data_IF_456122185779
#
_entry.id   IF_456122185779
#
_cell.length_a   1.000
_cell.length_b   1.000
_cell.length_c   1.000
_cell.angle_alpha   90.00
_cell.angle_beta   90.00
_cell.angle_gamma   90.00
#
_symmetry.space_group_name_H-M   'P 1'
#
loop_
_entity.id
_entity.type
_entity.pdbx_description
1 polymer ?
#
# COMPACT_ATOMS: atom_id res chain seq x y z
N UNK A 1 70.88 17.27 -32.37
CA UNK A 1 70.06 16.50 -31.36
C UNK A 1 68.53 16.97 -31.16
N UNK A 2 67.76 17.00 -31.76
CA UNK A 2 66.59 17.55 -31.32
C UNK A 2 65.55 16.86 -30.92
N UNK A 3 65.20 17.09 -29.44
CA UNK A 3 64.43 16.50 -28.66
C UNK A 3 62.64 16.82 -29.03
N UNK A 4 61.56 15.85 -29.21
CA UNK A 4 60.38 15.70 -29.16
C UNK A 4 59.88 15.59 -28.03
N UNK A 5 59.06 17.23 -27.86
CA UNK A 5 58.25 16.86 -26.71
C UNK A 5 56.68 16.03 -27.04
N UNK A 6 56.43 14.92 -26.64
CA UNK A 6 55.29 14.60 -26.70
C UNK A 6 54.07 14.98 -26.02
N UNK A 7 53.09 16.15 -25.98
CA UNK A 7 51.82 16.47 -25.58
C UNK A 7 51.15 15.40 -24.93
N UNK A 8 50.51 15.07 -24.35
CA UNK A 8 49.70 13.94 -23.34
C UNK A 8 48.50 14.91 -23.25
N UNK A 9 47.21 14.82 -24.20
CA UNK A 9 46.13 15.57 -23.71
C UNK A 9 45.42 14.21 -23.05
N UNK A 10 45.30 14.67 -21.91
CA UNK A 10 44.21 14.34 -20.82
C UNK A 10 42.78 14.71 -21.15
N UNK A 11 42.73 13.37 -21.36
CA UNK A 11 40.40 13.89 -21.90
C UNK A 11 40.27 13.82 -20.43
N UNK A 12 39.30 14.97 -20.03
CA UNK A 12 38.29 14.93 -18.48
C UNK A 12 37.05 13.87 -19.21
N UNK A 13 37.02 12.99 -18.88
CA UNK A 13 35.48 12.26 -18.85
C UNK A 13 34.44 13.04 -18.17
N UNK A 14 33.18 13.55 -18.35
CA UNK A 14 32.14 14.12 -17.39
C UNK A 14 31.97 12.92 -16.01
N UNK A 15 32.08 13.41 -15.03
CA UNK A 15 31.87 12.84 -13.73
C UNK A 15 29.95 13.32 -14.18
N UNK A 16 29.12 12.91 -14.46
CA UNK A 16 27.70 12.84 -14.17
C UNK A 16 27.05 12.60 -13.55
N UNK A 17 27.01 11.47 -12.92
CA UNK A 17 26.58 10.07 -12.39
C UNK A 17 26.05 10.61 -10.53
N UNK A 18 26.15 11.54 -9.76
CA UNK A 18 25.57 12.04 -8.46
C UNK A 18 23.96 12.19 -8.25
N UNK A 19 23.44 13.26 -9.55
CA UNK A 19 22.62 13.66 -9.33
C UNK A 19 21.06 13.10 -10.09
N UNK A 20 21.33 12.12 -10.37
CA UNK A 20 20.23 11.44 -10.86
C UNK A 20 19.69 10.13 -9.73
N UNK A 21 20.61 10.09 -8.81
CA UNK A 21 20.43 9.03 -8.01
C UNK A 21 19.93 9.51 -6.64
N UNK A 22 20.21 10.75 -6.23
CA UNK A 22 19.84 11.37 -5.21
C UNK A 22 17.98 12.28 -5.74
N UNK A 23 18.07 12.04 -6.78
CA UNK A 23 16.32 12.61 -7.61
C UNK A 23 15.58 11.52 -7.48
N UNK A 24 16.08 10.73 -7.88
CA UNK A 24 15.45 8.77 -8.04
C UNK A 24 14.95 8.33 -6.34
N UNK A 25 15.98 8.47 -5.52
CA UNK A 25 16.02 8.20 -3.95
C UNK A 25 14.59 8.82 -3.54
N UNK A 26 14.66 10.62 -3.87
CA UNK A 26 13.39 11.29 -3.33
C UNK A 26 12.13 10.82 -3.76
N UNK A 27 12.30 10.10 -5.22
CA UNK A 27 11.00 9.99 -5.30
C UNK A 27 10.23 8.53 -4.97
N UNK A 28 11.45 7.95 -4.43
CA UNK A 28 11.14 6.43 -4.15
C UNK A 28 10.88 6.79 -2.02
N UNK A 29 11.12 7.52 -2.00
CA UNK A 29 10.64 7.77 -0.36
C UNK A 29 9.41 7.55 -0.02
N UNK A 30 9.06 6.88 0.48
CA UNK A 30 7.50 6.41 0.82
C UNK A 30 7.10 7.28 1.95
N UNK A 31 7.73 7.61 3.04
CA UNK A 31 6.93 8.30 4.35
C UNK A 31 8.56 8.82 5.06
N UNK A 32 7.48 9.62 5.48
CA UNK A 32 8.17 10.09 6.92
C UNK A 32 7.84 9.56 8.20
N UNK A 33 7.58 9.00 8.91
CA UNK A 33 6.38 8.28 9.92
C UNK A 33 6.28 9.77 11.16
N UNK A 34 4.99 10.47 11.01
CA UNK A 34 4.56 11.39 12.10
C UNK A 34 5.31 11.34 13.37
N UNK A 35 5.80 11.96 14.27
CA UNK A 35 5.66 11.41 15.81
C UNK A 35 4.88 11.92 16.21
N UNK A 36 4.05 10.93 16.85
CA UNK A 36 2.87 11.16 17.74
C UNK A 36 3.48 11.45 19.20
N UNK A 37 2.41 12.27 19.47
CA UNK A 37 2.54 12.70 21.55
C UNK A 37 1.52 11.77 21.82
N UNK A 38 0.19 11.58 21.67
CA UNK A 38 -0.51 10.90 22.49
C UNK A 38 -1.32 9.82 21.12
N UNK A 39 -1.60 8.88 21.16
CA UNK A 39 -1.96 8.03 20.67
C UNK A 39 -3.14 7.10 21.00
N UNK A 40 -3.99 7.22 21.43
CA UNK A 40 -5.07 7.12 22.21
C UNK A 40 -5.82 5.26 21.61
N UNK A 41 -5.79 4.18 22.32
CA UNK A 41 -6.30 3.23 21.80
C UNK A 41 -7.81 2.89 21.97
N UNK A 42 -8.10 2.55 20.82
CA UNK A 42 -9.58 2.38 20.78
C UNK A 42 -9.99 1.84 21.39
N UNK A 43 -11.28 2.10 22.31
CA UNK A 43 -12.10 1.40 22.64
C UNK A 43 -12.77 0.01 22.35
N UNK A 44 -12.45 -1.28 23.11
CA UNK A 44 -13.27 -2.51 22.72
C UNK A 44 -14.63 -1.96 22.63
N UNK A 45 -15.67 -2.60 21.69
CA UNK A 45 -16.85 -2.39 21.93
C UNK A 45 -17.29 -3.44 22.76
N UNK A 46 -18.42 -3.04 23.44
CA UNK A 46 -18.75 -4.27 24.41
C UNK A 46 -19.56 -5.11 23.70
N UNK A 47 -20.38 -5.37 22.32
CA UNK A 47 -20.99 -5.86 22.06
C UNK A 47 -20.17 -6.97 21.16
N UNK A 48 -18.87 -6.52 20.81
CA UNK A 48 -17.92 -7.03 19.61
C UNK A 48 -16.96 -7.93 21.06
N UNK A 49 -16.77 -7.68 22.52
CA UNK A 49 -16.40 -8.32 23.37
C UNK A 49 -16.65 -9.30 23.89
N UNK A 50 -18.18 -9.24 24.20
CA UNK A 50 -19.34 -10.40 24.48
C UNK A 50 -19.10 -11.48 23.59
N UNK A 51 -18.79 -11.06 22.60
CA UNK A 51 -19.08 -12.39 21.22
C UNK A 51 -18.05 -12.61 20.76
N UNK A 52 -16.73 -12.20 21.63
CA UNK A 52 -15.24 -12.67 20.74
C UNK A 52 -15.07 -12.08 19.52
N UNK A 53 -15.13 -11.41 18.84
CA UNK A 53 -15.24 -10.70 17.85
C UNK A 53 -14.26 -9.83 17.81
N UNK A 54 -13.18 -10.44 16.84
CA UNK A 54 -12.12 -9.77 16.42
C UNK A 54 -11.61 -9.14 15.35
N UNK A 55 -10.84 -7.81 15.09
CA UNK A 55 -11.10 -7.55 13.26
C UNK A 55 -9.98 -7.15 13.68
N UNK A 56 -9.83 -5.74 12.18
CA UNK A 56 -8.79 -4.86 12.21
C UNK A 56 -9.51 -3.72 11.57
N UNK A 57 -8.96 -2.30 11.30
CA UNK A 57 -9.43 -1.47 10.34
C UNK A 57 -7.93 -0.44 10.34
N UNK A 58 -8.02 -0.67 8.64
CA UNK A 58 -6.77 0.64 8.49
C UNK A 58 -7.52 1.64 7.89
N UNK A 59 -6.59 3.03 8.31
CA UNK A 59 -7.23 4.62 8.62
C UNK A 59 -6.06 5.33 7.77
N UNK A 60 -6.37 6.23 6.80
CA UNK A 60 -5.56 7.27 6.20
C UNK A 60 -6.31 8.56 6.95
N UNK A 61 -5.38 9.19 7.41
CA UNK A 61 -5.56 10.60 7.76
C UNK A 61 -4.76 11.63 7.60
N UNK A 62 -5.33 12.81 7.83
CA UNK A 62 -4.54 13.99 7.77
C UNK A 62 -4.09 14.91 9.28
N UNK A 63 -2.76 14.98 9.38
CA UNK A 63 -1.95 15.54 10.87
C UNK A 63 -2.44 17.32 10.48
N UNK A 64 -3.05 17.86 11.27
CA UNK A 64 -3.70 19.26 10.59
C UNK A 64 -1.50 20.08 11.25
N UNK A 65 -1.71 21.72 11.18
CA UNK A 65 -0.23 22.45 11.06
C UNK A 65 -0.14 22.43 13.17
N UNK A 66 -1.16 22.20 13.85
CA UNK A 66 -1.32 22.22 15.12
C UNK A 66 -1.38 20.47 16.07
N UNK A 67 -0.91 19.79 15.18
CA UNK A 67 -0.98 18.47 15.12
C UNK A 67 -1.88 17.54 15.38
N UNK A 68 -3.38 18.06 14.88
CA UNK A 68 -4.65 17.24 15.28
C UNK A 68 -5.08 16.12 14.06
N UNK A 69 -5.58 15.16 14.23
CA UNK A 69 -5.76 14.46 13.16
C UNK A 69 -7.05 14.86 12.66
N UNK A 70 -7.62 14.68 11.63
CA UNK A 70 -8.12 15.17 10.73
C UNK A 70 -8.84 14.29 9.47
N UNK A 71 -10.12 14.83 8.58
CA UNK A 71 -10.35 13.56 7.25
C UNK A 71 -9.70 12.49 7.43
N UNK A 72 -10.19 11.90 8.40
CA UNK A 72 -10.44 10.27 8.32
C UNK A 72 -10.82 9.32 7.50
N UNK A 73 -10.16 8.63 6.41
CA UNK A 73 -10.75 7.75 5.84
C UNK A 73 -10.64 6.12 6.28
N UNK A 74 -11.65 5.31 6.25
CA UNK A 74 -11.51 3.95 6.47
C UNK A 74 -10.76 3.44 4.88
N UNK A 75 -9.39 2.96 4.74
CA UNK A 75 -8.97 2.60 3.07
C UNK A 75 -9.88 1.17 3.12
N UNK A 76 -9.59 0.20 4.83
CA UNK A 76 -10.21 -0.75 4.80
C UNK A 76 -10.32 -1.57 5.90
N UNK A 77 -11.31 -2.25 6.08
CA UNK A 77 -11.60 -3.14 7.30
C UNK A 77 -12.40 -4.56 7.25
N UNK A 78 -11.79 -5.02 8.15
CA UNK A 78 -12.66 -6.73 8.58
C UNK A 78 -14.20 -6.60 8.72
N UNK A 79 -15.06 -5.68 7.97
CA UNK A 79 -16.54 -5.40 8.02
C UNK A 79 -17.18 -5.12 9.18
N UNK A 80 -16.62 -5.05 10.40
CA UNK A 80 -17.27 -5.14 11.41
C UNK A 80 -17.48 -3.29 11.98
N UNK A 81 -18.74 -2.65 11.68
CA UNK A 81 -18.95 -1.29 12.01
C UNK A 81 -18.47 -0.79 13.18
N UNK A 82 -18.91 -1.90 14.33
CA UNK A 82 -18.95 -1.44 15.55
C UNK A 82 -17.32 -0.97 15.91
N UNK A 83 -16.66 -1.87 15.22
CA UNK A 83 -14.94 -1.45 16.05
C UNK A 83 -14.42 -0.49 14.80
N UNK A 84 -15.01 -0.39 13.64
CA UNK A 84 -15.20 0.81 12.44
C UNK A 84 -14.71 1.77 13.30
N UNK A 85 -16.46 2.31 14.01
CA UNK A 85 -16.47 3.52 14.73
C UNK A 85 -15.72 3.76 15.53
N UNK A 86 -15.41 2.49 16.41
CA UNK A 86 -14.14 2.71 17.79
C UNK A 86 -13.06 3.22 16.89
N UNK A 87 -12.48 2.82 16.27
CA UNK A 87 -11.33 2.67 15.13
C UNK A 87 -11.34 4.55 14.83
N UNK A 88 -12.50 4.77 13.98
CA UNK A 88 -12.26 6.30 13.88
C UNK A 88 -11.91 7.27 14.47
N UNK A 89 -13.18 6.93 15.90
CA UNK A 89 -12.97 7.78 17.05
C UNK A 89 -11.73 8.21 17.53
N UNK A 90 -10.56 6.76 18.33
CA UNK A 90 -9.95 6.74 18.80
C UNK A 90 -8.67 8.08 17.88
N UNK A 91 -8.76 7.66 16.66
CA UNK A 91 -7.86 8.31 15.21
C UNK A 91 -7.97 9.89 15.62
N UNK A 92 -9.46 10.25 15.56
CA UNK A 92 -9.47 11.91 15.67
C UNK A 92 -9.29 12.16 17.11
N UNK A 93 -8.94 11.30 18.18
CA UNK A 93 -8.50 12.03 19.89
C UNK A 93 -6.94 11.78 19.70
N UNK A 94 -5.75 11.97 18.46
CA UNK A 94 -4.80 11.40 18.41
C UNK A 94 -3.93 12.53 18.69
N UNK A 95 -3.08 13.49 19.09
CA UNK A 95 -2.05 13.95 19.00
C UNK A 95 -0.94 14.16 18.29
N UNK A 96 0.23 14.32 17.52
CA UNK A 96 1.37 14.35 16.77
C UNK A 96 2.15 15.48 16.68
N UNK A 97 3.20 15.47 16.95
CA UNK A 97 3.79 16.51 16.42
C UNK A 97 3.87 17.22 15.11
N UNK A 98 3.62 18.20 14.59
CA UNK A 98 3.08 18.66 13.06
C UNK A 98 4.88 18.72 12.48
N UNK A 99 4.43 18.38 11.22
CA UNK A 99 5.71 18.65 10.16
C UNK A 99 6.46 19.53 10.22
N UNK A 100 7.57 20.12 10.26
CA UNK A 100 8.16 21.05 9.98
C UNK A 100 8.59 21.47 9.00
N UNK A 101 8.75 22.93 8.13
CA UNK A 101 9.24 23.07 7.01
C UNK A 101 10.00 24.03 6.66
N UNK A 102 10.69 24.28 6.62
CA UNK A 102 11.77 26.15 6.72
C UNK A 102 11.21 26.92 8.26
N UNK A 103 11.49 25.69 9.38
CA UNK A 103 10.91 26.23 10.47
C UNK A 103 9.60 26.38 11.11
N UNK A 104 8.46 26.09 9.71
CA UNK A 104 7.25 26.48 9.90
C UNK A 104 6.47 25.21 10.23
N UNK A 105 5.21 25.05 11.04
CA UNK A 105 4.75 23.94 10.69
C UNK A 105 3.79 23.23 9.55
N UNK A 106 3.75 22.62 8.87
CA UNK A 106 2.91 22.34 8.35
C UNK A 106 2.11 20.83 7.95
N UNK A 107 1.25 20.79 7.03
CA UNK A 107 0.05 19.58 7.03
C UNK A 107 1.09 18.57 6.97
N UNK A 108 0.40 17.46 7.70
CA UNK A 108 0.69 16.39 7.06
C UNK A 108 -0.31 15.27 6.16
N UNK A 109 -0.28 14.97 5.35
CA UNK A 109 -1.55 14.50 4.52
C UNK A 109 -1.41 12.61 4.16
N UNK A 110 -0.45 12.12 4.42
CA UNK A 110 0.09 11.02 3.81
C UNK A 110 -0.05 9.99 5.24
N UNK A 111 -0.66 9.70 5.89
CA UNK A 111 -0.78 8.95 6.78
C UNK A 111 -1.89 8.12 6.69
N UNK A 112 -0.86 6.60 7.51
CA UNK A 112 -1.80 5.65 7.80
C UNK A 112 -1.82 4.60 8.95
N UNK A 113 -2.80 3.89 9.36
CA UNK A 113 -2.77 3.03 10.68
C UNK A 113 -3.71 1.78 10.07
N UNK A 114 -2.75 0.63 10.65
CA UNK A 114 -3.78 0.07 11.35
C UNK A 114 -4.46 -0.46 12.50
N UNK A 115 -5.76 -0.63 13.13
CA UNK A 115 -5.74 -1.03 14.39
C UNK A 115 -6.10 -2.25 14.44
N UNK A 116 -5.62 -3.16 15.19
CA UNK A 116 -6.38 -4.53 15.44
C UNK A 116 -7.16 -4.42 16.89
N UNK A 117 -8.41 -5.18 16.67
CA UNK A 117 -8.70 -5.55 17.88
C UNK A 117 -8.54 -7.28 17.93
N UNK A 118 -8.20 -7.32 19.26
CA UNK A 118 -7.54 -8.68 19.73
C UNK A 118 -8.34 -8.95 21.08
N UNK A 119 -8.77 -10.38 21.34
CA UNK A 119 -9.24 -10.33 22.46
C UNK A 119 -8.63 -10.62 23.69
N UNK A 120 -7.07 -11.17 23.16
CA UNK A 120 -5.56 -11.52 23.83
C UNK A 120 -4.54 -10.77 23.37
N UNK A 121 -3.92 -10.50 24.35
CA UNK A 121 -2.57 -9.80 23.89
C UNK A 121 -1.92 -10.30 22.37
N UNK A 122 -1.42 -11.85 22.12
CA UNK A 122 -1.36 -12.18 20.91
C UNK A 122 -2.55 -12.71 20.56
N UNK A 123 -3.88 -12.24 20.44
CA UNK A 123 -4.82 -12.70 19.81
C UNK A 123 -5.35 -13.84 19.68
N UNK A 124 -6.37 -14.63 19.06
CA UNK A 124 -6.81 -15.74 19.31
C UNK A 124 -5.69 -17.09 18.77
N UNK A 125 -5.26 -18.11 19.66
CA UNK A 125 -4.65 -19.02 19.08
C UNK A 125 -5.29 -19.92 18.05
N UNK A 126 -4.87 -20.34 16.72
CA UNK A 126 -5.83 -21.51 16.66
C UNK A 126 -6.71 -21.21 15.79
N UNK A 127 -7.27 -22.62 15.41
CA UNK A 127 -8.74 -22.17 14.14
C UNK A 127 -9.96 -23.08 14.69
N UNK A 128 -10.90 -22.19 14.53
CA UNK A 128 -12.59 -22.82 14.93
C UNK A 128 -12.32 -24.24 14.48
N UNK A 129 -13.27 -25.35 14.95
CA UNK A 129 -13.54 -26.45 14.04
C UNK A 129 -14.63 -26.26 12.96
N UNK A 130 -15.42 -25.33 13.09
CA UNK A 130 -16.08 -24.72 12.28
C UNK A 130 -15.28 -24.17 10.59
N UNK A 131 -13.87 -23.30 11.09
CA UNK A 131 -13.44 -23.27 10.10
C UNK A 131 -12.62 -23.44 9.45
N UNK A 132 -11.78 -24.55 10.51
CA UNK A 132 -11.05 -26.02 9.89
C UNK A 132 -11.18 -26.72 9.00
N UNK A 133 -13.25 -27.04 9.62
CA UNK A 133 -14.01 -27.80 8.18
C UNK A 133 -14.10 -27.09 6.90
N UNK A 134 -14.67 -26.15 6.30
CA UNK A 134 -14.35 -25.30 5.77
C UNK A 134 -13.64 -24.85 5.13
N UNK A 135 -12.70 -24.37 5.76
CA UNK A 135 -10.98 -24.26 5.00
C UNK A 135 -10.63 -25.40 4.19
N UNK A 136 -10.74 -26.97 4.87
CA UNK A 136 -9.83 -27.64 4.23
C UNK A 136 -10.61 -28.22 3.27
N UNK A 137 -11.80 -28.04 3.12
CA UNK A 137 -12.67 -28.51 1.94
C UNK A 137 -12.49 -27.45 0.83
N UNK A 138 -12.22 -25.81 1.14
CA UNK A 138 -11.85 -25.24 0.09
C UNK A 138 -10.46 -25.44 -0.36
N UNK A 139 -9.51 -26.14 0.32
CA UNK A 139 -8.07 -26.10 -0.08
C UNK A 139 -8.53 -27.43 -1.19
N UNK A 140 -9.18 -28.73 -0.66
CA UNK A 140 -9.30 -29.43 -1.55
C UNK A 140 -9.78 -28.91 -2.92
N UNK A 141 -10.94 -28.57 -2.86
CA UNK A 141 -11.49 -28.03 -4.11
C UNK A 141 -10.76 -26.53 -5.01
N UNK A 142 -9.75 -26.29 -4.48
CA UNK A 142 -8.59 -25.29 -5.00
C UNK A 142 -7.69 -26.36 -5.74
N UNK A 143 -7.09 -27.41 -5.15
CA UNK A 143 -6.56 -28.34 -5.80
C UNK A 143 -7.19 -29.17 -7.38
N UNK A 144 -8.11 -29.32 -6.64
CA UNK A 144 -9.02 -30.56 -7.79
C UNK A 144 -9.56 -29.41 -8.91
N UNK A 145 -9.49 -28.21 -8.89
CA UNK A 145 -10.10 -26.93 -9.52
C UNK A 145 -11.66 -26.98 -9.60
N UNK A 146 -12.23 -27.72 -8.64
CA UNK A 146 -13.78 -27.41 -8.21
C UNK A 146 -13.80 -26.36 -7.82
N UNK A 147 -13.99 -25.13 -8.94
CA UNK A 147 -13.81 -23.44 -8.37
C UNK A 147 -15.14 -23.32 -7.93
N UNK A 148 -16.60 -23.98 -8.65
CA UNK A 148 -17.94 -23.90 -7.57
C UNK A 148 -18.08 -24.43 -6.03
N UNK A 149 -17.34 -25.58 -5.31
CA UNK A 149 -17.18 -25.83 -4.68
C UNK A 149 -16.24 -24.98 -3.40
N UNK A 150 -15.18 -24.61 -4.19
CA UNK A 150 -14.49 -23.14 -3.30
C UNK A 150 -14.66 -22.06 -3.06
N UNK A 151 -15.69 -21.55 -4.09
CA UNK A 151 -16.55 -19.95 -4.11
C UNK A 151 -17.31 -20.50 -3.07
N UNK A 152 -18.15 -21.50 -3.11
CA UNK A 152 -19.28 -21.78 -1.51
C UNK A 152 -18.69 -21.88 -0.80
N UNK A 153 -17.25 -22.50 -0.54
CA UNK A 153 -16.88 -22.19 1.33
C UNK A 153 -15.79 -21.02 1.14
N UNK A 154 -15.14 -20.13 0.26
CA UNK A 154 -14.97 -18.95 0.31
C UNK A 154 -16.05 -17.81 1.50
N UNK A 155 -17.32 -17.88 0.22
CA UNK A 155 -18.77 -17.14 0.87
C UNK A 155 -19.16 -17.70 2.17
N UNK A 156 -18.95 -18.90 2.55
CA UNK A 156 -19.59 -18.99 3.77
C UNK A 156 -18.29 -18.97 4.90
N UNK A 157 -17.43 -18.90 4.94
CA UNK A 157 -16.46 -18.31 5.98
C UNK A 157 -16.31 -16.55 5.55
N UNK A 158 -16.27 -15.91 4.52
CA UNK A 158 -16.21 -14.38 4.33
C UNK A 158 -17.97 -14.17 5.15
N UNK A 159 -18.58 -15.20 5.26
CA UNK A 159 -19.87 -14.62 6.33
C UNK A 159 -20.12 -14.69 7.72
N UNK A 160 -18.80 -15.30 8.38
CA UNK A 160 -19.16 -15.74 9.53
C UNK A 160 -18.32 -14.35 10.00
N UNK A 161 -19.32 -13.32 10.78
CA UNK A 161 -18.91 -12.48 11.64
C UNK A 161 -17.93 -12.76 12.93
N UNK A 162 -17.58 -13.91 13.34
CA UNK A 162 -16.63 -14.21 14.59
C UNK A 162 -15.30 -14.52 14.03
N UNK A 163 -15.00 -14.74 12.77
CA UNK A 163 -14.06 -15.33 12.33
C UNK A 163 -12.81 -14.41 13.43
N UNK A 164 -11.83 -15.22 14.00
CA UNK A 164 -10.62 -14.46 14.33
C UNK A 164 -9.67 -14.27 13.34
N UNK A 165 -8.74 -13.23 13.92
CA UNK A 165 -7.48 -12.95 12.90
C UNK A 165 -6.97 -14.08 12.72
N UNK A 166 -6.14 -14.72 13.05
CA UNK A 166 -5.95 -15.77 12.54
C UNK A 166 -6.40 -16.61 11.67
N UNK A 167 -7.85 -17.02 11.74
CA UNK A 167 -8.78 -17.50 10.51
C UNK A 167 -8.86 -16.59 9.61
N UNK A 168 -8.95 -15.42 9.54
CA UNK A 168 -8.16 -14.36 8.28
C UNK A 168 -7.36 -14.59 7.60
N UNK A 169 -6.35 -14.96 8.41
CA UNK A 169 -5.05 -14.22 7.85
C UNK A 169 -5.24 -15.80 6.80
N UNK A 170 -5.73 -16.91 7.39
CA UNK A 170 -5.36 -18.46 6.90
C UNK A 170 -6.39 -18.24 5.43
N UNK A 171 -7.58 -17.45 5.30
CA UNK A 171 -9.00 -17.28 4.82
C UNK A 171 -7.99 -16.94 3.29
N UNK A 172 -7.55 -15.49 3.79
CA UNK A 172 -6.72 -14.56 2.90
C UNK A 172 -5.69 -15.36 1.89
N UNK A 173 -4.81 -16.12 2.97
CA UNK A 173 -3.71 -16.91 2.24
C UNK A 173 -4.36 -18.07 0.72
N UNK A 174 -5.93 -18.49 1.18
CA UNK A 174 -6.34 -19.11 0.17
C UNK A 174 -7.11 -18.28 -0.52
N UNK A 175 -7.33 -17.43 -0.56
CA UNK A 175 -7.82 -16.39 -1.40
C UNK A 175 -6.87 -15.80 -2.34
N UNK A 176 -5.53 -15.76 -1.59
CA UNK A 176 -4.34 -15.58 -3.07
C UNK A 176 -4.01 -16.49 -3.50
N UNK A 177 -3.85 -17.53 -3.16
CA UNK A 177 -3.91 -18.98 -4.04
C UNK A 177 -5.07 -18.81 -5.24
N UNK A 178 -6.17 -18.36 -4.43
CA UNK A 178 -7.13 -18.66 -5.65
C UNK A 178 -7.14 -17.48 -6.71
N UNK A 179 -7.32 -16.49 -6.35
CA UNK A 179 -6.70 -15.31 -7.79
C UNK A 179 -5.88 -15.48 -8.42
N UNK A 180 -4.56 -15.99 -8.05
CA UNK A 180 -3.50 -16.60 -8.44
C UNK A 180 -3.42 -17.43 -9.77
N UNK A 181 -4.18 -18.65 -8.85
CA UNK A 181 -4.76 -19.41 -10.10
C UNK A 181 -6.08 -18.96 -11.71
N UNK A 182 -6.69 -17.25 -10.90
CA UNK A 182 -7.53 -16.97 -12.02
C UNK A 182 -6.79 -16.30 -12.68
N UNK A 183 -5.52 -15.83 -11.90
CA UNK A 183 -4.63 -14.59 -13.11
C UNK A 183 -5.20 -13.13 -12.49
N UNK A 184 -6.20 -13.25 -11.61
CA UNK A 184 -7.03 -11.95 -10.80
C UNK A 184 -5.20 -11.35 -9.94
N UNK A 185 -4.40 -10.45 -10.65
CA UNK A 185 -3.63 -10.47 -9.85
C UNK A 185 -3.36 -8.93 -8.71
N UNK A 186 -4.49 -8.09 -8.96
CA UNK A 186 -5.30 -7.27 -8.14
C UNK A 186 -5.51 -7.78 -6.97
N UNK A 187 -6.29 -8.79 -7.07
CA UNK A 187 -6.92 -9.42 -6.28
C UNK A 187 -6.30 -10.32 -5.56
N UNK A 188 -5.28 -10.75 -5.98
CA UNK A 188 -3.98 -11.79 -5.51
C UNK A 188 -3.64 -10.83 -4.03
N UNK A 189 -2.70 -9.77 -4.91
CA UNK A 189 -2.34 -8.49 -4.27
C UNK A 189 -2.93 -7.93 -3.37
N UNK A 190 -4.47 -7.61 -3.14
CA UNK A 190 -5.39 -7.15 -2.01
C UNK A 190 -5.17 -8.20 -1.11
N UNK A 191 -5.02 -9.59 -0.91
CA UNK A 191 -5.58 -10.69 -0.22
C UNK A 191 -4.23 -10.92 0.67
N UNK A 192 -2.67 -10.89 -0.05
CA UNK A 192 -1.68 -10.76 0.46
C UNK A 192 -0.74 -9.62 0.94
N UNK A 193 -1.30 -8.76 0.90
CA UNK A 193 -1.28 -7.31 1.98
C UNK A 193 -1.72 -7.25 2.96
N UNK A 194 -3.35 -7.94 3.22
CA UNK A 194 -3.84 -8.36 4.26
C UNK A 194 -3.34 -9.09 4.96
N UNK A 195 -2.53 -9.87 4.82
CA UNK A 195 -1.67 -11.10 5.73
C UNK A 195 -0.67 -10.24 6.06
N UNK A 196 0.26 -9.79 4.97
CA UNK A 196 1.51 -9.15 5.40
C UNK A 196 1.35 -8.05 6.50
N UNK A 197 0.11 -7.43 6.45
CA UNK A 197 -0.18 -6.20 7.57
C UNK A 197 -0.39 -6.90 9.03
N UNK A 198 -0.84 -7.78 9.11
CA UNK A 198 -0.89 -8.95 10.31
C UNK A 198 0.29 -9.46 10.74
N UNK A 199 1.12 -9.75 9.78
CA UNK A 199 2.64 -10.21 10.39
C UNK A 199 3.31 -9.28 10.54
N UNK A 200 2.70 -7.72 10.87
CA UNK A 200 4.13 -6.68 11.33
C UNK A 200 4.00 -6.80 12.53
N UNK A 201 5.38 -7.25 13.16
CA UNK A 201 5.46 -7.61 14.79
C UNK A 201 4.99 -8.98 15.22
N UNK A 202 5.22 -10.04 14.18
CA UNK A 202 5.54 -11.21 13.91
C UNK A 202 6.93 -11.86 13.92
N UNK A 203 7.14 -12.59 14.79
CA UNK A 203 8.77 -13.16 14.28
C UNK A 203 8.32 -14.11 13.47
N UNK A 204 7.42 -14.36 12.87
CA UNK A 204 7.27 -15.55 11.57
C UNK A 204 7.85 -15.56 10.52
N UNK A 205 9.15 -15.43 10.17
CA UNK A 205 9.81 -14.83 8.84
C UNK A 205 9.74 -15.98 8.35
N UNK A 206 8.80 -17.64 8.59
CA UNK A 206 8.77 -18.25 7.46
C UNK A 206 7.41 -18.37 6.58
N UNK A 207 6.03 -17.15 7.39
CA UNK A 207 5.56 -17.03 6.37
C UNK A 207 5.57 -15.33 5.54
N UNK A 208 6.49 -14.67 6.63
CA UNK A 208 6.61 -13.11 5.79
C UNK A 208 7.51 -13.46 4.96
N UNK A 209 8.81 -14.24 4.53
CA UNK A 209 9.25 -13.82 3.24
C UNK A 209 8.60 -14.35 1.93
N UNK A 210 7.80 -15.24 1.91
CA UNK A 210 7.05 -15.84 0.39
C UNK A 210 5.79 -14.76 0.72
N UNK A 211 5.29 -14.38 1.63
CA UNK A 211 4.11 -13.30 1.58
C UNK A 211 4.84 -11.81 0.56
N UNK A 212 5.60 -11.58 1.30
CA UNK A 212 6.62 -10.48 0.89
C UNK A 212 7.48 -10.10 -0.53
N UNK A 213 7.82 -11.35 -1.26
CA UNK A 213 8.19 -11.79 -2.10
C UNK A 213 7.44 -11.51 -3.18
N UNK A 214 5.84 -12.19 -2.69
CA UNK A 214 5.05 -12.76 -3.97
C UNK A 214 4.39 -11.25 -4.21
N UNK A 215 4.74 -10.28 -3.00
CA UNK A 215 3.78 -8.71 -3.61
C UNK A 215 4.61 -8.02 -3.89
N UNK A 216 5.90 -8.10 -3.55
CA UNK A 216 6.60 -7.34 -4.62
C UNK A 216 6.68 -7.60 -5.80
N UNK A 217 6.77 -8.85 -6.21
CA UNK A 217 6.56 -9.08 -7.56
C UNK A 217 5.36 -8.63 -8.41
N UNK A 218 4.33 -8.56 -7.82
CA UNK A 218 2.92 -8.26 -8.13
C UNK A 218 2.83 -6.80 -8.24
N UNK A 219 3.57 -5.99 -7.12
CA UNK A 219 3.60 -4.68 -6.94
C UNK A 219 4.58 -4.14 -8.66
N UNK A 220 5.46 -4.14 -8.99
CA UNK A 220 6.34 -4.41 -10.15
C UNK A 220 5.67 -4.71 -11.35
N UNK A 221 4.84 -5.72 -10.99
CA UNK A 221 3.95 -6.13 -12.32
C UNK A 221 2.88 -5.62 -12.69
N UNK A 222 2.36 -4.75 -11.75
CA UNK A 222 1.19 -3.98 -11.91
C UNK A 222 1.56 -2.36 -11.60
N UNK A 223 3.23 -1.94 -11.60
CA UNK A 223 3.51 -0.65 -12.35
C UNK A 223 3.00 -0.12 -10.34
N UNK A 224 3.07 -0.64 -9.35
CA UNK A 224 2.44 -0.27 -8.22
C UNK A 224 4.13 0.40 -7.56
N UNK A 225 4.93 0.79 -8.30
CA UNK A 225 6.53 0.88 -7.62
C UNK A 225 6.55 1.40 -6.40
N UNK A 226 5.92 2.45 -5.95
CA UNK A 226 6.48 2.89 -4.54
C UNK A 226 5.62 1.96 -3.22
N UNK A 227 4.75 0.96 -3.70
CA UNK A 227 4.31 0.00 -3.05
C UNK A 227 5.86 -1.34 -2.83
N UNK A 228 6.61 -1.50 -4.13
CA UNK A 228 7.02 -2.43 -4.21
C UNK A 228 8.31 -1.96 -3.62
N UNK A 229 8.69 -0.89 -3.55
CA UNK A 229 9.83 -0.12 -2.82
C UNK A 229 9.35 -0.56 -1.77
N UNK A 230 8.73 -0.10 -1.05
CA UNK A 230 8.61 -0.65 0.69
C UNK A 230 8.59 -1.83 1.15
N UNK A 231 7.76 -2.43 -0.41
CA UNK A 231 7.67 -3.88 0.46
C UNK A 231 9.27 -4.43 -0.18
N UNK A 232 10.27 -3.79 -0.99
CA UNK A 232 11.63 -4.14 -1.57
C UNK A 232 12.24 -3.83 0.47
N UNK A 233 12.40 -2.75 0.81
CA UNK A 233 12.81 -2.29 2.15
C UNK A 233 12.26 -3.24 3.09
N UNK A 234 11.40 -3.64 3.29
CA UNK A 234 10.89 -4.70 4.46
C UNK A 234 11.67 -6.37 3.98
N UNK A 235 11.51 -7.04 2.66
CA UNK A 235 12.08 -7.63 2.27
C UNK A 235 13.91 -7.80 2.66
N UNK A 236 14.44 -6.89 2.73
CA UNK A 236 16.33 -6.90 2.47
C UNK A 236 16.11 -7.03 4.21
N UNK A 237 15.55 -6.61 4.93
CA UNK A 237 15.80 -6.85 6.31
C UNK A 237 15.50 -8.32 7.25
N UNK A 238 14.64 -8.90 6.33
CA UNK A 238 14.67 -10.59 6.39
C UNK A 238 15.75 -11.24 6.17
N UNK A 239 16.47 -11.67 7.57
CA UNK A 239 17.89 -12.82 7.27
C UNK A 239 17.54 -13.90 6.52
N UNK A 240 16.54 -14.40 6.12
CA UNK A 240 16.12 -15.47 5.04
C UNK A 240 15.51 -14.76 3.38
N UNK A 241 16.02 -13.39 3.43
CA UNK A 241 15.90 -12.92 2.24
C UNK A 241 17.26 -12.87 1.47
N UNK A 242 18.73 -12.86 2.58
CA UNK A 242 20.02 -13.15 1.90
C UNK A 242 20.22 -13.86 0.69
N UNK A 243 19.46 -15.12 0.27
CA UNK A 243 19.93 -15.41 -1.07
C UNK A 243 19.17 -15.08 -2.18
N UNK A 244 18.07 -14.29 -1.72
CA UNK A 244 17.33 -13.42 -2.99
C UNK A 244 17.61 -11.82 -3.34
N UNK A 245 18.75 -11.02 -2.47
CA UNK A 245 19.24 -9.71 -2.72
C UNK A 245 19.56 -9.50 -3.68
N UNK A 246 20.28 -9.98 -4.22
CA UNK A 246 20.89 -9.67 -5.57
C UNK A 246 19.70 -9.71 -6.79
N UNK A 247 19.10 -10.60 -6.86
CA UNK A 247 17.74 -10.70 -7.55
C UNK A 247 16.87 -9.75 -7.67
N UNK A 248 16.61 -9.61 -5.94
CA UNK A 248 15.91 -8.46 -5.79
C UNK A 248 16.45 -6.92 -6.14
N UNK A 249 17.84 -6.35 -6.11
CA UNK A 249 18.26 -5.69 -6.28
C UNK A 249 18.43 -5.15 -7.39
N UNK A 250 18.04 -6.21 -8.94
CA UNK A 250 18.56 -6.07 -10.00
C UNK A 250 16.90 -5.75 -10.78
N UNK A 251 15.73 -6.14 -9.85
CA UNK A 251 14.40 -5.87 -10.47
C UNK A 251 14.11 -4.51 -10.42
N UNK A 252 14.75 -4.07 -8.55
CA UNK A 252 14.96 -2.44 -8.15
C UNK A 252 15.68 -1.64 -9.19
N UNK A 253 16.57 -1.83 -9.63
CA UNK A 253 17.43 -1.33 -11.00
C UNK A 253 16.45 -1.02 -12.09
N UNK A 254 15.62 -2.37 -12.64
CA UNK A 254 14.60 -2.10 -13.67
C UNK A 254 13.26 -1.11 -13.36
N UNK A 255 12.81 -0.95 -12.29
CA UNK A 255 11.83 -0.35 -11.60
C UNK A 255 12.37 0.73 -11.82
N UNK A 256 13.55 1.48 -11.63
CA UNK A 256 14.63 2.91 -11.38
C UNK A 256 14.88 3.23 -12.87
N UNK A 257 14.56 2.03 -13.64
CA UNK A 257 14.83 2.95 -15.51
C UNK A 257 13.56 2.60 -15.79
N UNK A 258 12.65 2.19 -15.29
CA UNK A 258 10.98 2.62 -15.96
C UNK A 258 10.28 4.06 -15.53
N UNK A 259 10.95 4.38 -13.65
CA UNK A 259 10.69 4.97 -13.32
C UNK A 259 11.60 6.53 -14.22
N UNK A 260 12.69 6.83 -14.30
CA UNK A 260 13.17 8.06 -14.43
C UNK A 260 13.02 7.89 -16.31
N UNK A 261 12.88 7.14 -16.84
CA UNK A 261 12.50 6.96 -18.19
C UNK A 261 11.29 7.25 -18.91
N UNK A 262 11.26 7.89 -20.11
CA UNK A 262 10.65 8.56 -20.83
C UNK A 262 9.23 8.20 -21.45
N UNK A 263 8.99 6.83 -21.19
CA UNK A 263 7.49 6.26 -21.71
C UNK A 263 7.02 6.94 -20.29
N UNK A 264 5.18 6.30 -20.93
CA UNK A 264 4.02 6.56 -19.68
C UNK A 264 4.32 5.46 -19.49
N UNK A 265 3.74 5.04 -17.69
CA UNK A 265 3.01 3.75 -17.22
C UNK A 265 1.96 4.35 -16.87
N UNK A 266 1.41 2.96 -16.73
CA UNK A 266 -0.49 2.71 -16.53
C UNK A 266 -0.57 2.16 -15.60
N UNK A 267 -1.41 2.12 -14.29
CA UNK A 267 -1.94 1.71 -13.44
C UNK A 267 -3.53 1.66 -14.08
N UNK A 268 -3.99 0.38 -14.00
CA UNK A 268 -5.70 -0.08 -13.98
C UNK A 268 -6.21 0.09 -12.50
N UNK A 269 -7.60 0.74 -12.83
CA UNK A 269 -8.08 1.36 -11.52
C UNK A 269 -9.58 1.07 -11.37
N UNK A 270 -10.04 0.63 -10.10
CA UNK A 270 -11.59 -0.07 -10.07
C UNK A 270 -11.65 0.86 -8.69
N UNK A 271 -12.65 1.19 -8.95
CA UNK A 271 -13.36 1.66 -7.60
C UNK A 271 -14.40 0.81 -6.92
N UNK A 272 -13.73 0.58 -5.91
CA UNK A 272 -14.63 -1.04 -4.84
C UNK A 272 -15.80 -0.36 -4.21
N UNK A 273 -15.53 0.68 -3.47
CA UNK A 273 -17.08 1.32 -2.43
C UNK A 273 -16.71 2.89 -2.63
N UNK A 274 -16.07 3.71 -2.14
CA UNK A 274 -16.25 4.87 -2.28
C UNK A 274 -15.08 5.94 -2.81
N UNK A 275 -14.18 5.15 -3.04
CA UNK A 275 -12.53 5.58 -3.57
C UNK A 275 -11.66 4.45 -4.10
N UNK A 276 -10.58 4.72 -5.14
CA UNK A 276 -9.44 4.51 -5.53
C UNK A 276 -8.18 4.95 -4.68
N UNK A 277 -7.04 4.71 -4.64
CA UNK A 277 -6.05 5.06 -4.01
C UNK A 277 -4.62 4.78 -4.17
N UNK A 278 -3.63 5.47 -4.77
CA UNK A 278 -2.57 5.19 -4.90
C UNK A 278 -1.50 6.52 -4.93
N UNK A 279 -0.02 5.58 -4.49
CA UNK A 279 1.23 6.42 -4.23
C UNK A 279 1.60 6.90 -5.75
N UNK A 280 1.79 8.10 -5.80
CA UNK A 280 2.55 8.09 -6.97
C UNK A 280 4.08 8.69 -7.12
N UNK A 281 4.60 7.71 -8.28
CA UNK A 281 6.23 7.89 -8.34
C UNK A 281 6.81 9.31 -9.07
N UNK A 282 5.70 9.60 -9.84
CA UNK A 282 5.95 10.69 -10.74
C UNK A 282 4.79 11.83 -10.43
N UNK A 283 5.43 13.13 -11.07
CA UNK A 283 4.64 14.49 -10.38
C UNK A 283 3.50 14.53 -12.02
N UNK A 284 3.44 14.15 -12.39
CA UNK A 284 2.68 14.45 -13.80
C UNK A 284 1.71 13.15 -14.12
N UNK A 285 0.28 13.35 -14.32
CA UNK A 285 -0.64 12.21 -14.38
C UNK A 285 -1.79 12.50 -15.17
N UNK A 286 -2.72 11.65 -15.63
CA UNK A 286 -3.73 11.45 -16.00
C UNK A 286 -4.59 10.48 -16.26
N UNK A 287 -5.78 11.12 -15.94
CA UNK A 287 -7.26 9.32 -15.99
C UNK A 287 -8.01 9.72 -17.06
N UNK A 288 -7.58 8.80 -17.29
CA UNK A 288 -8.15 7.76 -18.82
C UNK A 288 -8.92 6.57 -18.80
N UNK A 289 -9.78 6.67 -20.01
CA UNK A 289 -10.71 4.99 -20.41
C UNK A 289 -10.93 4.73 -19.08
N UNK A 290 -12.26 6.38 -18.71
CA UNK A 290 -12.98 6.16 -17.92
C UNK A 290 -14.42 5.60 -18.15
N UNK A 291 -14.70 4.67 -17.25
CA UNK A 291 -16.22 3.96 -17.29
C UNK A 291 -16.35 4.20 -16.23
N UNK A 292 -18.16 4.87 -16.16
CA UNK A 292 -18.78 5.38 -14.75
C UNK A 292 -18.50 6.21 -14.46
N UNK A 293 -18.95 6.90 -13.51
CA UNK A 293 -18.26 8.44 -12.77
C UNK A 293 -17.26 8.40 -11.82
N UNK A 294 -16.72 9.31 -12.00
CA UNK A 294 -15.66 10.14 -11.15
C UNK A 294 -16.02 11.79 -10.69
N UNK A 295 -16.04 11.53 -9.23
CA UNK A 295 -16.44 12.75 -8.79
C UNK A 295 -14.94 13.97 -8.76
N UNK A 296 -14.45 13.29 -7.55
CA UNK A 296 -13.54 14.40 -7.29
C UNK A 296 -11.68 13.57 -7.15
N UNK A 297 -10.81 13.98 -7.68
CA UNK A 297 -9.29 14.19 -6.87
C UNK A 297 -8.77 14.35 -5.51
N UNK A 298 -8.43 14.02 -4.59
CA UNK A 298 -8.00 14.18 -3.60
C UNK A 298 -6.45 13.97 -3.55
N UNK A 299 -5.26 15.19 -3.96
CA UNK A 299 -4.24 14.47 -3.81
C UNK A 299 -3.21 15.07 -2.34
N UNK A 300 -2.81 14.20 -1.89
CA UNK A 300 -2.33 14.15 -0.29
C UNK A 300 -0.95 13.93 -0.48
N UNK A 301 -0.23 14.87 -0.04
CA UNK A 301 1.58 14.88 -0.37
C UNK A 301 1.88 15.20 1.16
N UNK A 302 3.03 14.84 1.57
CA UNK A 302 3.59 15.41 2.91
C UNK A 302 3.21 16.80 3.55
N UNK A 303 3.33 17.02 3.22
CA UNK A 303 3.27 18.86 3.41
C UNK A 303 1.97 19.78 2.63
N UNK A 304 0.86 19.28 1.65
CA UNK A 304 0.14 19.77 1.20
C UNK A 304 -1.21 18.62 0.56
N UNK A 305 -2.09 19.08 0.31
CA UNK A 305 -3.12 18.67 0.43
C UNK A 305 -4.24 19.70 -0.92
N UNK A 306 -4.83 18.97 -1.58
CA UNK A 306 -5.75 19.96 -2.61
C UNK A 306 -6.54 19.02 -3.55
N UNK A 307 -8.06 19.26 -3.70
CA UNK A 307 -8.98 18.37 -4.34
C UNK A 307 -9.78 18.91 -5.56
N UNK A 308 -9.56 18.35 -6.45
CA UNK A 308 -9.76 18.48 -7.98
C UNK A 308 -11.46 18.01 -8.02
N UNK A 309 -11.75 18.64 -9.23
CA UNK A 309 -12.79 18.13 -10.00
C UNK A 309 -12.05 17.44 -11.16
N UNK A 310 -12.82 16.13 -11.37
CA UNK A 310 -12.32 15.74 -12.43
C UNK A 310 -13.55 15.93 -13.61
N UNK A 311 -12.41 16.21 -14.59
CA UNK A 311 -12.68 16.00 -16.31
C UNK A 311 -11.87 15.48 -16.95
N UNK A 312 -12.65 14.82 -17.69
CA UNK A 312 -12.08 13.80 -18.67
C UNK A 312 -10.98 14.82 -19.73
N UNK A 313 -9.80 14.28 -19.67
CA UNK A 313 -8.72 14.42 -20.82
C UNK A 313 -7.74 15.16 -19.86
N UNK A 314 -8.13 15.54 -18.84
CA UNK A 314 -7.17 16.66 -17.84
C UNK A 314 -6.02 15.58 -17.52
N UNK A 315 -4.76 16.58 -17.92
CA UNK A 315 -3.25 16.14 -17.42
C UNK A 315 -2.81 17.55 -15.86
N UNK A 316 -2.91 16.73 -14.22
CA UNK A 316 -2.74 16.71 -13.43
C UNK A 316 -0.85 17.49 -13.42
N UNK A 317 -0.43 18.51 -12.63
CA UNK A 317 1.30 18.45 -12.52
C UNK A 317 1.32 19.02 -11.53
N UNK A 318 1.78 17.59 -10.27
CA UNK A 318 2.06 18.14 -8.84
C UNK A 318 3.27 18.95 -9.07
N UNK A 319 3.37 20.42 -7.94
CA UNK A 319 4.60 21.42 -7.74
C UNK A 319 5.95 20.54 -7.16
N UNK A 320 6.90 20.28 -7.85
CA UNK A 320 8.09 19.55 -7.40
C UNK A 320 8.41 19.73 -5.66
N UNK A 321 7.63 20.65 -5.03
CA UNK A 321 7.92 21.00 -3.49
C UNK A 321 6.70 20.22 -2.76
N UNK A 322 5.83 19.59 -3.42
CA UNK A 322 4.80 18.87 -3.10
C UNK A 322 5.53 17.49 -2.64
N UNK A 323 5.83 16.48 -1.72
CA UNK A 323 6.03 15.76 -1.55
C UNK A 323 5.96 14.19 -1.07
N UNK A 324 5.89 13.03 -1.71
CA UNK A 324 5.46 12.08 -1.21
C UNK A 324 4.14 11.98 -1.24
N UNK A 325 3.35 12.42 -1.96
CA UNK A 325 2.26 12.19 -2.74
C UNK A 325 1.58 11.14 -3.26
N UNK A 326 0.05 10.98 -2.36
CA UNK A 326 -1.44 10.11 -2.50
C UNK A 326 -2.09 10.57 -3.51
N UNK A 327 -2.81 9.62 -4.16
CA UNK A 327 -4.16 10.34 -5.05
C UNK A 327 -5.45 9.38 -4.29
N UNK A 328 -6.62 10.17 -4.38
CA UNK A 328 -7.79 9.64 -4.34
C UNK A 328 -8.73 9.64 -4.54
N UNK A 329 -9.35 9.15 -5.73
CA UNK A 329 -10.18 9.02 -6.56
C UNK A 329 -11.42 8.81 -6.08
N UNK A 330 -12.36 9.78 -6.01
CA UNK A 330 -13.62 9.34 -5.27
C UNK A 330 -14.56 9.21 -7.12
N UNK A 331 -15.46 8.12 -6.46
CA UNK A 331 -16.89 8.24 -7.59
C UNK A 331 -17.37 7.01 -7.10
N UNK A 332 -18.30 6.40 -8.02
CA UNK A 332 -19.60 5.40 -8.06
C UNK A 332 -18.28 4.23 -8.01
N UNK A 333 -19.02 3.47 -6.97
CA UNK A 333 -18.68 2.08 -6.95
C UNK A 333 -19.07 1.20 -8.00
N UNK A 334 -17.91 0.12 -8.67
CA UNK A 334 -17.35 -0.15 -10.06
C UNK A 334 -16.66 0.81 -11.37
N UNK A 335 -16.82 1.86 -10.75
CA UNK A 335 -16.20 2.64 -11.84
C UNK A 335 -15.01 2.23 -11.96
N UNK A 336 -14.36 2.34 -13.55
CA UNK A 336 -12.81 1.70 -14.04
C UNK A 336 -12.43 2.77 -14.72
N UNK A 337 -10.91 3.27 -14.69
CA UNK A 337 -10.28 3.82 -15.49
C UNK A 337 -8.69 3.63 -15.00
N UNK A 338 -8.02 4.22 -16.36
CA UNK A 338 -6.80 4.00 -15.63
C UNK A 338 -6.20 5.24 -15.65
N UNK A 339 -4.88 5.05 -14.50
CA UNK A 339 -3.95 6.59 -14.54
C UNK A 339 -2.57 6.22 -15.03
N UNK A 340 -2.38 7.15 -16.09
CA UNK A 340 -1.33 7.11 -16.64
C UNK A 340 0.20 8.08 -15.59
N UNK A 341 0.72 7.27 -15.64
CA UNK A 341 2.16 8.67 -14.88
C UNK A 341 3.14 8.87 -16.02
N UNK A 342 2.70 9.96 -16.37
CA UNK A 342 4.01 10.92 -17.41
C UNK A 342 5.48 10.92 -17.06
N UNK A 343 6.04 11.08 -17.94
CA UNK A 343 7.84 11.24 -18.02
C UNK A 343 8.04 12.35 -16.92
N UNK A 344 9.26 12.40 -16.61
CA UNK A 344 9.42 13.33 -15.90
C UNK A 344 10.34 14.72 -16.49
N UNK A 345 8.97 15.82 -16.67
CA UNK A 345 10.02 16.83 -17.35
C UNK A 345 11.06 17.39 -16.71
N UNK A 346 11.94 17.23 -18.25
CA UNK A 346 13.20 17.88 -17.96
C UNK A 346 12.86 19.30 -17.61
#
# INVERSE_FOLDING_TARGET
MSARLSTVVLVALPLSAPIQSAELSQLLVTRIDPMPIERIEPKYPINAARQSREGWVRLSFVIDKEGNVGNVLVTETSGSKDLTQSAIKAAKEWKYEPAMENGQPVQQCANSVQMDFRMHKNGTTGVSRKFKSQYKKAQQALVEKDYKVLDEQLALMKKDKYMHLSENNYFHLLSADYAKEKGEKYEQLSHLSRVAMSLDGDDNEKLKLPVLYQMFRLEVELNQFKAAHSTYEKLIKLPSANPYLEQLANIMTQVSDVIIGDKDFVLDATIDKDFWSTELVRNSFSLVDIEGSLDTLDVRCANKRHVYSIEEGSTWKIPANWKNCSIYVFGEPKAHFKLVEHPLSS
#
